data_IF_954879907776
#
_entry.id   IF_954879907776
#
_cell.length_a   1.000
_cell.length_b   1.000
_cell.length_c   1.000
_cell.angle_alpha   90.00
_cell.angle_beta   90.00
_cell.angle_gamma   90.00
#
_symmetry.space_group_name_H-M   'P 1'
#
loop_
_entity.id
_entity.type
_entity.pdbx_description
1 polymer ?
2 non-polymer ?
3 water ?
#
# COMPACT_ATOMS: atom_id res chain seq x y z
N UNK A 24 -9.28 8.27 11.81
CA UNK A 24 -8.71 6.90 11.77
C UNK A 24 -8.23 6.52 10.38
N UNK A 25 -8.13 7.51 9.49
CA UNK A 25 -7.73 7.25 8.10
C UNK A 25 -6.25 7.52 7.82
N UNK A 26 -5.57 8.18 8.74
CA UNK A 26 -4.19 8.64 8.52
C UNK A 26 -3.23 7.61 9.09
N UNK A 27 -2.24 7.20 8.28
CA UNK A 27 -1.33 6.13 8.68
C UNK A 27 0.12 6.56 8.39
N UNK A 28 0.34 7.05 7.20
CA UNK A 28 1.68 7.43 6.76
C UNK A 28 1.90 8.91 7.03
N UNK A 29 0.96 9.71 6.55
CA UNK A 29 1.04 11.19 6.63
C UNK A 29 -0.33 11.77 6.26
N UNK A 30 -0.82 12.73 7.06
CA UNK A 30 -2.10 13.36 6.68
C UNK A 30 -2.14 14.01 5.30
N UNK A 31 -1.00 14.35 4.70
CA UNK A 31 -0.99 14.91 3.36
C UNK A 31 -1.47 13.93 2.27
N UNK A 32 -1.54 12.64 2.62
CA UNK A 32 -2.02 11.64 1.68
C UNK A 32 -3.49 11.33 1.89
N UNK A 33 -4.23 12.25 2.51
CA UNK A 33 -5.66 12.03 2.77
C UNK A 33 -6.46 13.08 2.03
N UNK A 34 -6.97 12.74 0.85
CA UNK A 34 -7.76 13.66 -0.01
C UNK A 34 -9.26 13.63 0.32
N UNK A 35 -9.97 14.76 0.09
CA UNK A 35 -11.40 14.89 0.38
C UNK A 35 -12.35 14.26 -0.63
N UNK A 36 -11.80 13.72 -1.73
CA UNK A 36 -12.61 13.04 -2.73
C UNK A 36 -11.99 11.63 -2.90
N UNK A 37 -12.78 10.69 -3.42
CA UNK A 37 -12.18 9.40 -3.84
C UNK A 37 -11.15 9.55 -4.94
N UNK A 38 -10.12 8.71 -4.88
CA UNK A 38 -9.04 8.67 -5.86
C UNK A 38 -8.94 7.23 -6.34
N UNK A 39 -8.82 7.00 -7.65
CA UNK A 39 -8.64 5.65 -8.20
C UNK A 39 -7.18 5.54 -8.57
N UNK A 40 -6.53 4.49 -8.11
CA UNK A 40 -5.11 4.29 -8.45
C UNK A 40 -4.94 3.07 -9.30
N UNK A 41 -3.87 3.02 -10.11
CA UNK A 41 -3.67 1.86 -10.96
C UNK A 41 -2.17 1.64 -11.13
N UNK A 42 -1.78 0.43 -11.54
CA UNK A 42 -0.37 0.06 -11.78
C UNK A 42 -0.07 0.16 -13.28
N UNK A 43 1.05 0.82 -13.56
CA UNK A 43 1.61 0.85 -14.93
C UNK A 43 3.02 0.23 -14.88
N UNK A 44 3.25 -0.74 -15.77
CA UNK A 44 4.53 -1.47 -15.81
C UNK A 44 5.25 -1.25 -17.12
N UNK A 45 6.56 -1.42 -17.11
CA UNK A 45 7.33 -1.41 -18.38
C UNK A 45 7.35 -2.79 -19.00
N UNK A 51 8.88 -8.61 -11.85
CA UNK A 51 9.81 -7.53 -11.52
C UNK A 51 9.19 -6.48 -10.60
N UNK A 52 9.91 -6.19 -9.52
CA UNK A 52 9.43 -5.33 -8.45
C UNK A 52 9.26 -3.86 -8.79
N UNK A 53 9.60 -3.46 -10.03
CA UNK A 53 9.52 -2.04 -10.41
C UNK A 53 8.33 -1.71 -11.28
N UNK A 54 7.59 -0.69 -10.85
CA UNK A 54 6.41 -0.24 -11.58
C UNK A 54 6.00 1.10 -11.01
N UNK A 55 5.01 1.74 -11.60
CA UNK A 55 4.53 3.03 -11.13
C UNK A 55 3.06 2.92 -10.74
N UNK A 56 2.63 3.73 -9.77
CA UNK A 56 1.19 3.73 -9.43
C UNK A 56 0.71 5.11 -9.85
N UNK A 57 -0.36 5.17 -10.64
CA UNK A 57 -0.83 6.47 -11.20
C UNK A 57 -2.26 6.68 -10.74
N UNK A 58 -2.77 7.90 -10.87
CA UNK A 58 -4.20 8.07 -10.82
C UNK A 58 -4.84 7.65 -12.16
N UNK A 59 -6.16 7.80 -12.26
CA UNK A 59 -6.91 7.40 -13.48
C UNK A 59 -6.45 8.06 -14.77
N UNK A 60 -5.94 9.26 -14.63
CA UNK A 60 -5.55 10.10 -15.76
C UNK A 60 -4.08 9.93 -16.11
N UNK A 61 -3.40 8.99 -15.46
CA UNK A 61 -2.01 8.72 -15.75
C UNK A 61 -0.98 9.54 -14.99
N UNK A 62 -1.44 10.37 -14.04
CA UNK A 62 -0.54 11.16 -13.22
C UNK A 62 0.18 10.29 -12.22
N UNK A 63 1.51 10.38 -12.17
CA UNK A 63 2.29 9.55 -11.21
C UNK A 63 1.94 9.92 -9.78
N UNK A 64 1.60 8.90 -8.99
CA UNK A 64 1.46 9.06 -7.56
C UNK A 64 2.71 8.52 -6.87
N UNK A 65 3.14 7.27 -7.19
CA UNK A 65 4.39 6.71 -6.61
C UNK A 65 5.18 5.90 -7.64
N UNK A 66 6.50 5.98 -7.58
CA UNK A 66 7.32 5.00 -8.24
C UNK A 66 7.66 3.94 -7.25
N UNK A 67 7.53 2.71 -7.69
CA UNK A 67 7.83 1.60 -6.83
C UNK A 67 9.07 0.90 -7.33
N UNK A 68 10.06 0.79 -6.45
CA UNK A 68 11.29 0.08 -6.88
C UNK A 68 11.99 -0.69 -5.82
N UNK A 69 12.78 -1.68 -6.25
CA UNK A 69 13.72 -2.34 -5.32
C UNK A 69 14.96 -1.41 -5.31
N UNK A 70 15.31 -0.85 -4.15
CA UNK A 70 16.35 0.22 -4.09
C UNK A 70 17.75 -0.33 -4.37
N UNK A 71 17.94 -1.62 -4.13
CA UNK A 71 19.30 -2.21 -4.31
C UNK A 71 19.28 -3.41 -5.22
N UNK A 72 20.18 -3.39 -6.20
CA UNK A 72 20.30 -4.45 -7.17
C UNK A 72 20.66 -5.80 -6.51
N UNK A 73 20.02 -6.87 -6.95
CA UNK A 73 20.32 -8.23 -6.42
C UNK A 73 19.93 -8.52 -4.97
N UNK A 74 19.16 -7.59 -4.38
CA UNK A 74 18.54 -7.79 -3.08
C UNK A 74 17.05 -7.63 -3.35
N UNK A 75 16.23 -8.55 -2.85
CA UNK A 75 14.84 -8.55 -3.22
C UNK A 75 13.93 -8.43 -1.99
N UNK A 76 14.50 -8.07 -0.86
CA UNK A 76 13.78 -8.07 0.40
C UNK A 76 13.12 -6.69 0.69
N UNK A 77 13.39 -5.69 -0.15
CA UNK A 77 13.02 -4.30 0.20
C UNK A 77 12.41 -3.65 -1.03
N UNK A 78 11.37 -2.84 -0.84
CA UNK A 78 10.89 -2.02 -1.91
C UNK A 78 10.71 -0.63 -1.30
N UNK A 79 10.89 0.40 -2.10
CA UNK A 79 10.56 1.75 -1.67
C UNK A 79 9.49 2.38 -2.58
N UNK A 80 8.60 3.17 -2.00
CA UNK A 80 7.63 4.00 -2.74
C UNK A 80 8.17 5.40 -2.72
N UNK A 81 8.44 5.96 -3.90
CA UNK A 81 8.97 7.33 -4.04
C UNK A 81 7.88 8.22 -4.52
N UNK A 82 7.85 9.46 -4.07
CA UNK A 82 6.91 10.39 -4.72
C UNK A 82 7.45 10.94 -6.09
N UNK A 83 6.69 11.84 -6.73
CA UNK A 83 7.10 12.41 -8.04
C UNK A 83 8.42 13.19 -8.05
N UNK A 84 8.85 13.63 -6.86
CA UNK A 84 10.11 14.36 -6.71
C UNK A 84 11.27 13.39 -6.46
N UNK A 85 10.96 12.10 -6.30
CA UNK A 85 11.97 11.11 -6.07
C UNK A 85 12.27 10.88 -4.59
N UNK A 86 11.45 11.47 -3.72
CA UNK A 86 11.65 11.37 -2.26
C UNK A 86 10.97 10.10 -1.75
N UNK A 87 11.69 9.29 -0.96
CA UNK A 87 11.04 8.10 -0.36
C UNK A 87 9.89 8.46 0.53
N UNK A 88 8.76 7.75 0.36
CA UNK A 88 7.61 7.98 1.18
C UNK A 88 7.55 6.89 2.28
N UNK A 89 7.60 5.64 1.81
CA UNK A 89 7.77 4.52 2.76
C UNK A 89 8.74 3.47 2.18
N UNK A 90 9.29 2.67 3.09
CA UNK A 90 10.13 1.49 2.71
C UNK A 90 9.44 0.25 3.26
N UNK A 91 9.27 -0.75 2.40
CA UNK A 91 8.68 -2.07 2.85
C UNK A 91 9.83 -3.05 2.93
N UNK A 92 9.88 -3.82 4.00
CA UNK A 92 10.93 -4.84 4.14
C UNK A 92 10.25 -6.15 4.46
N UNK A 93 10.60 -7.18 3.72
CA UNK A 93 10.14 -8.53 4.09
C UNK A 93 11.19 -9.04 5.04
N UNK A 100 5.69 -13.98 4.37
CA UNK A 100 4.42 -13.85 5.05
C UNK A 100 4.33 -12.72 6.09
N UNK A 101 5.36 -11.86 6.12
CA UNK A 101 5.40 -10.80 7.10
C UNK A 101 6.21 -9.63 6.50
N UNK A 102 5.64 -8.42 6.54
CA UNK A 102 6.32 -7.19 5.99
C UNK A 102 6.28 -6.15 7.06
N UNK A 103 7.35 -5.36 7.18
CA UNK A 103 7.22 -4.13 7.99
C UNK A 103 7.39 -2.94 7.05
N UNK A 104 6.73 -1.84 7.41
CA UNK A 104 6.71 -0.69 6.52
C UNK A 104 7.13 0.45 7.43
N UNK A 105 8.11 1.20 6.92
CA UNK A 105 8.80 2.26 7.68
C UNK A 105 8.61 3.58 7.00
N UNK A 106 8.65 4.63 7.79
CA UNK A 106 8.67 6.01 7.25
C UNK A 106 9.88 6.28 6.37
N UNK A 107 9.62 6.88 5.21
CA UNK A 107 10.69 7.38 4.34
C UNK A 107 11.61 6.31 3.84
N UNK A 108 12.92 6.61 3.81
CA UNK A 108 13.89 5.66 3.35
C UNK A 108 14.54 4.86 4.46
N UNK A 109 13.84 4.65 5.55
CA UNK A 109 14.42 4.03 6.72
C UNK A 109 14.05 2.56 6.84
N UNK A 110 14.88 1.76 7.55
CA UNK A 110 14.42 0.47 8.09
C UNK A 110 14.70 0.41 9.61
N UNK A 111 14.85 1.58 10.25
CA UNK A 111 15.07 1.65 11.68
C UNK A 111 13.76 1.39 12.41
N UNK A 112 13.83 0.63 13.50
CA UNK A 112 12.65 0.23 14.22
C UNK A 112 11.88 1.45 14.72
N UNK A 113 12.59 2.54 15.05
CA UNK A 113 11.91 3.74 15.53
C UNK A 113 11.02 4.33 14.41
N UNK A 114 11.31 3.98 13.15
CA UNK A 114 10.50 4.54 12.03
C UNK A 114 9.38 3.60 11.56
N UNK A 115 9.13 2.56 12.34
CA UNK A 115 8.11 1.57 11.97
C UNK A 115 6.68 2.20 11.96
N UNK A 116 6.00 2.06 10.85
CA UNK A 116 4.64 2.56 10.72
C UNK A 116 3.62 1.43 10.96
N UNK A 117 3.87 0.28 10.35
CA UNK A 117 2.93 -0.88 10.58
C UNK A 117 3.58 -2.15 10.08
N UNK A 118 3.01 -3.27 10.55
CA UNK A 118 3.45 -4.61 10.13
C UNK A 118 2.26 -5.27 9.46
N UNK A 119 2.53 -6.05 8.42
CA UNK A 119 1.47 -6.70 7.65
C UNK A 119 1.78 -8.18 7.71
N UNK A 120 0.78 -8.98 8.06
CA UNK A 120 0.97 -10.42 8.15
C UNK A 120 0.04 -11.09 7.15
N UNK A 121 0.53 -12.13 6.51
CA UNK A 121 -0.34 -12.81 5.56
C UNK A 121 -1.30 -13.70 6.34
N UNK A 129 -9.12 -11.89 6.00
CA UNK A 129 -8.84 -13.11 5.24
C UNK A 129 -7.47 -13.16 4.55
N UNK A 130 -7.04 -12.13 3.83
CA UNK A 130 -5.81 -12.23 3.07
C UNK A 130 -4.57 -11.59 3.79
N UNK A 131 -4.74 -10.36 4.28
CA UNK A 131 -3.65 -9.66 4.97
C UNK A 131 -4.24 -8.95 6.24
N UNK A 132 -3.50 -8.98 7.35
CA UNK A 132 -3.84 -8.20 8.55
C UNK A 132 -2.75 -7.17 8.78
N UNK A 133 -3.18 -5.95 9.10
CA UNK A 133 -2.25 -4.87 9.33
C UNK A 133 -2.31 -4.43 10.77
N UNK A 134 -1.16 -4.29 11.38
CA UNK A 134 -1.02 -3.83 12.79
C UNK A 134 -0.17 -2.57 12.84
N UNK A 135 -0.74 -1.47 13.32
CA UNK A 135 0.06 -0.25 13.41
C UNK A 135 1.22 -0.43 14.39
N UNK A 136 2.27 0.36 14.20
CA UNK A 136 3.51 0.21 14.96
C UNK A 136 3.30 0.19 16.48
N UNK A 137 2.31 0.94 16.98
CA UNK A 137 2.05 1.04 18.44
C UNK A 137 1.12 -0.04 18.96
N UNK A 138 0.66 -0.90 18.06
CA UNK A 138 -0.25 -1.96 18.42
C UNK A 138 0.58 -3.15 18.86
N UNK A 139 0.78 -3.28 20.17
CA UNK A 139 1.67 -4.32 20.68
C UNK A 139 0.98 -5.69 20.71
N UNK A 140 -0.33 -5.75 20.44
CA UNK A 140 -1.06 -7.01 20.57
C UNK A 140 -1.59 -7.61 19.26
N UNK A 142 -3.80 -8.95 19.61
CA UNK A 142 -3.67 -9.05 18.14
C UNK A 142 -5.02 -8.87 17.46
N UNK A 143 -5.71 -7.79 17.82
CA UNK A 143 -6.72 -7.22 16.98
C UNK A 143 -5.92 -6.48 15.89
N UNK A 144 -6.20 -6.73 14.62
CA UNK A 144 -5.53 -5.89 13.61
C UNK A 144 -6.22 -4.55 13.50
N UNK A 145 -5.50 -3.56 12.96
CA UNK A 145 -6.04 -2.24 12.69
C UNK A 145 -6.72 -2.10 11.32
N UNK A 146 -6.25 -2.87 10.36
CA UNK A 146 -6.93 -2.97 9.04
C UNK A 146 -6.84 -4.41 8.59
N UNK A 147 -7.74 -4.79 7.68
CA UNK A 147 -7.64 -6.12 7.07
C UNK A 147 -7.91 -6.01 5.57
N UNK A 148 -7.30 -6.90 4.81
CA UNK A 148 -7.62 -6.98 3.39
C UNK A 148 -8.27 -8.34 3.11
N UNK A 149 -9.43 -8.31 2.46
CA UNK A 149 -10.15 -9.53 2.06
C UNK A 149 -10.32 -9.53 0.55
N UNK A 150 -10.86 -10.61 -0.01
CA UNK A 150 -11.12 -10.64 -1.46
C UNK A 150 -9.91 -11.20 -2.17
N UNK A 151 -9.92 -11.17 -3.50
CA UNK A 151 -8.88 -11.87 -4.28
C UNK A 151 -8.13 -10.98 -5.27
N UNK A 152 -6.79 -10.99 -5.20
CA UNK A 152 -5.95 -10.27 -6.15
C UNK A 152 -6.25 -10.72 -7.55
N UNK A 153 -6.29 -12.03 -7.76
CA UNK A 153 -6.48 -12.54 -9.12
C UNK A 153 -7.88 -12.25 -9.69
N UNK A 154 -8.89 -12.14 -8.84
CA UNK A 154 -10.24 -11.72 -9.27
C UNK A 154 -10.44 -10.19 -9.34
N UNK A 155 -9.42 -9.45 -8.88
CA UNK A 155 -9.51 -7.98 -8.82
C UNK A 155 -10.61 -7.52 -7.86
N UNK A 156 -10.73 -8.24 -6.74
CA UNK A 156 -11.80 -7.96 -5.79
C UNK A 156 -11.38 -7.61 -4.38
N UNK A 157 -10.10 -7.34 -4.18
CA UNK A 157 -9.59 -6.97 -2.86
C UNK A 157 -10.32 -5.78 -2.28
N UNK A 158 -10.60 -5.88 -1.00
CA UNK A 158 -11.26 -4.80 -0.26
C UNK A 158 -10.44 -4.63 1.01
N UNK A 159 -10.14 -3.38 1.36
CA UNK A 159 -9.45 -3.08 2.60
C UNK A 159 -10.48 -2.50 3.58
N UNK A 160 -10.47 -3.06 4.82
CA UNK A 160 -11.39 -2.62 5.88
C UNK A 160 -10.63 -2.06 7.05
N UNK A 161 -11.25 -1.08 7.74
CA UNK A 161 -10.76 -0.57 9.02
C UNK A 161 -11.17 -1.61 10.06
N UNK A 162 -10.26 -1.94 10.96
CA UNK A 162 -10.46 -3.06 11.88
C UNK A 162 -11.63 -2.80 12.84
N UNK A 163 -11.67 -1.61 13.44
CA UNK A 163 -12.51 -1.36 14.63
C UNK A 163 -13.94 -0.92 14.32
N UNK A 164 -14.29 -0.94 13.04
CA UNK A 164 -15.60 -0.49 12.57
C UNK A 164 -16.01 -1.34 11.39
N UNK A 165 -15.01 -2.02 10.83
CA UNK A 165 -15.14 -2.75 9.59
C UNK A 165 -15.65 -1.88 8.43
N UNK A 166 -15.28 -0.60 8.43
CA UNK A 166 -15.65 0.34 7.36
C UNK A 166 -14.71 0.02 6.18
N UNK A 167 -15.23 0.03 4.97
CA UNK A 167 -14.34 -0.14 3.75
C UNK A 167 -13.57 1.17 3.56
N UNK A 168 -12.23 1.05 3.44
CA UNK A 168 -11.39 2.20 3.16
C UNK A 168 -10.85 2.23 1.71
N UNK A 169 -10.86 1.07 1.07
CA UNK A 169 -10.45 0.97 -0.34
C UNK A 169 -11.03 -0.25 -0.99
N UNK A 170 -11.24 -0.14 -2.29
CA UNK A 170 -11.86 -1.24 -3.02
C UNK A 170 -11.27 -1.40 -4.43
N UNK A 171 -10.85 -2.61 -4.77
CA UNK A 171 -10.39 -2.92 -6.10
C UNK A 171 -11.55 -3.21 -7.07
N UNK A 172 -11.37 -2.81 -8.34
CA UNK A 172 -12.36 -3.06 -9.42
C UNK A 172 -11.62 -3.56 -10.63
N UNK A 173 -12.18 -4.55 -11.32
CA UNK A 173 -11.56 -5.07 -12.54
C UNK A 173 -11.87 -4.13 -13.66
N UNK A 174 -10.88 -3.88 -14.52
CA UNK A 174 -11.03 -3.14 -15.79
C UNK A 174 -10.95 -4.11 -16.98
N UNK A 183 1.09 -1.67 -20.89
CA UNK A 183 1.52 -2.15 -19.60
C UNK A 183 0.66 -1.62 -18.45
N UNK A 184 -0.65 -1.49 -18.66
CA UNK A 184 -1.56 -1.13 -17.54
C UNK A 184 -2.23 -2.40 -17.00
N UNK A 185 -2.15 -2.64 -15.68
CA UNK A 185 -2.88 -3.78 -15.08
C UNK A 185 -4.38 -3.55 -15.22
N UNK A 186 -5.11 -4.66 -15.28
CA UNK A 186 -6.55 -4.61 -15.53
C UNK A 186 -7.38 -4.32 -14.29
N UNK A 187 -6.96 -3.37 -13.46
CA UNK A 187 -7.79 -3.01 -12.35
C UNK A 187 -7.47 -1.60 -11.89
N UNK A 188 -8.38 -1.05 -11.08
CA UNK A 188 -8.02 0.15 -10.32
C UNK A 188 -8.40 -0.06 -8.89
N UNK A 189 -7.83 0.77 -8.01
CA UNK A 189 -8.22 0.67 -6.61
C UNK A 189 -8.79 2.05 -6.22
N UNK A 190 -10.05 2.07 -5.78
CA UNK A 190 -10.65 3.31 -5.22
C UNK A 190 -10.24 3.48 -3.79
N UNK A 191 -9.62 4.62 -3.48
CA UNK A 191 -9.34 4.97 -2.08
C UNK A 191 -10.41 5.98 -1.66
N UNK A 192 -11.10 5.68 -0.58
CA UNK A 192 -12.24 6.55 -0.24
C UNK A 192 -11.78 7.84 0.42
N UNK A 193 -12.69 8.83 0.54
CA UNK A 193 -12.26 10.11 1.07
C UNK A 193 -11.63 10.03 2.45
N UNK A 194 -10.54 10.79 2.64
CA UNK A 194 -9.82 10.88 3.90
C UNK A 194 -9.06 9.62 4.36
N UNK A 195 -8.96 8.66 3.45
CA UNK A 195 -8.13 7.50 3.71
C UNK A 195 -6.73 7.79 3.11
N UNK A 196 -5.71 7.33 3.82
CA UNK A 196 -4.32 7.62 3.43
C UNK A 196 -3.97 6.82 2.18
N UNK A 197 -3.79 7.51 1.06
CA UNK A 197 -3.59 6.74 -0.19
C UNK A 197 -2.15 6.19 -0.31
N UNK A 198 -1.22 6.72 0.49
CA UNK A 198 0.14 6.11 0.51
C UNK A 198 0.05 4.79 1.25
N UNK A 199 -0.73 4.80 2.31
CA UNK A 199 -0.96 3.53 3.03
C UNK A 199 -1.60 2.49 2.07
N UNK A 200 -2.68 2.85 1.38
CA UNK A 200 -3.28 1.90 0.46
C UNK A 200 -2.31 1.44 -0.69
N UNK A 201 -1.51 2.37 -1.20
CA UNK A 201 -0.55 2.05 -2.26
C UNK A 201 0.45 1.05 -1.68
N UNK A 202 0.85 1.19 -0.40
CA UNK A 202 1.77 0.17 0.10
C UNK A 202 1.16 -1.23 0.18
N UNK A 203 -0.16 -1.29 0.46
CA UNK A 203 -0.83 -2.57 0.49
C UNK A 203 -0.89 -3.20 -0.90
N UNK A 204 -1.16 -2.37 -1.92
CA UNK A 204 -1.17 -2.82 -3.30
C UNK A 204 0.17 -3.42 -3.69
N UNK A 205 1.23 -2.77 -3.23
CA UNK A 205 2.60 -3.28 -3.44
C UNK A 205 2.79 -4.67 -2.79
N UNK A 206 2.37 -4.79 -1.56
CA UNK A 206 2.44 -6.09 -0.86
C UNK A 206 1.58 -7.18 -1.56
N UNK A 207 0.36 -6.84 -1.98
CA UNK A 207 -0.45 -7.80 -2.72
C UNK A 207 0.22 -8.26 -3.98
N UNK A 208 0.80 -7.30 -4.70
CA UNK A 208 1.53 -7.64 -5.92
C UNK A 208 2.72 -8.61 -5.59
N UNK A 209 3.39 -8.38 -4.47
CA UNK A 209 4.56 -9.20 -4.04
C UNK A 209 4.08 -10.60 -3.75
N UNK A 210 2.93 -10.71 -3.10
CA UNK A 210 2.39 -12.06 -2.75
C UNK A 210 2.09 -12.80 -4.04
N UNK A 211 1.54 -12.08 -5.02
CA UNK A 211 1.20 -12.73 -6.28
C UNK A 211 2.40 -13.17 -7.08
N UNK A 212 3.51 -12.44 -6.97
CA UNK A 212 4.71 -12.68 -7.79
C UNK A 212 5.82 -13.46 -7.05
X LIG B 1 7.91 16.53 -9.97
X LIG B 1 9.16 16.96 -9.43
X LIG B 1 6.75 16.96 -9.07
X LIG B 1 6.80 18.37 -8.85
#
# INVERSE_FOLDING_TARGET
XEQPYVYAYPQGSGPSGAPTPQAGGVVVDPKYCAPYPIDMAIVRKXXSLTDGNFVITDVNGNLLFKVKEPVFGLHDKRVLLDGSGTPVVTLREKXVSXHDRWQVFRGGSTDQRDLLYTVKRSSXLQLKTKLDVFLGHNKDEKRCDFRVKGSWLERSCVVYAGESDAIVAQMHRKHTVQSVFLGKDNFSVTVYPNVDYAFIASLVVILDDVNREDRAA
EDO C1 O1 C2 O2
#
